data_IF_889301616386
#
_entry.id   IF_889301616386
#
_cell.length_a   1.000
_cell.length_b   1.000
_cell.length_c   1.000
_cell.angle_alpha   90.00
_cell.angle_beta   90.00
_cell.angle_gamma   90.00
#
_symmetry.space_group_name_H-M   'P 1'
#
loop_
_entity.id
_entity.type
_entity.pdbx_description
1 polymer ?
#
# COMPACT_ATOMS: atom_id res chain seq x y z
N UNK A 1 -4.60 20.73 17.13
CA UNK A 1 -3.95 20.97 15.99
C UNK A 1 -4.60 21.24 14.99
N UNK A 2 -3.64 22.33 13.91
CA UNK A 2 -4.03 22.46 12.84
C UNK A 2 -4.21 21.30 11.80
N UNK A 3 -5.19 21.28 10.41
CA UNK A 3 -5.00 20.31 10.00
C UNK A 3 -3.74 19.92 9.15
N UNK A 4 -3.41 20.95 8.57
CA UNK A 4 -1.74 21.28 7.85
C UNK A 4 -0.88 20.57 8.92
N UNK A 5 -0.49 20.85 9.77
CA UNK A 5 0.56 20.11 10.31
C UNK A 5 0.28 18.57 10.81
N UNK A 6 -1.34 18.29 10.99
CA UNK A 6 -1.14 16.65 10.79
C UNK A 6 -0.72 16.07 9.32
N UNK A 7 -1.18 16.93 8.51
CA UNK A 7 -0.91 16.25 7.04
C UNK A 7 0.35 16.11 6.89
N UNK A 8 1.24 17.04 7.46
CA UNK A 8 2.83 17.06 7.34
C UNK A 8 2.73 16.12 7.97
N UNK A 9 3.15 15.85 9.44
CA UNK A 9 3.27 14.44 10.43
C UNK A 9 3.23 13.14 9.45
N UNK A 10 1.77 12.67 9.37
CA UNK A 10 1.76 11.96 8.95
C UNK A 10 2.60 11.45 7.19
N UNK A 11 2.50 12.29 6.35
CA UNK A 11 3.05 12.41 5.17
C UNK A 11 4.95 12.38 5.81
N UNK A 12 5.71 12.92 6.44
CA UNK A 12 6.59 12.61 7.16
C UNK A 12 6.70 11.61 7.47
N UNK A 13 6.37 10.89 8.35
CA UNK A 13 6.56 9.92 9.00
C UNK A 13 6.36 8.89 7.84
N UNK A 14 5.00 8.62 7.08
CA UNK A 14 4.74 7.38 6.13
C UNK A 14 6.14 7.34 4.92
N UNK A 15 6.98 8.96 4.57
CA UNK A 15 7.86 8.50 3.52
C UNK A 15 9.15 7.91 4.58
N UNK A 16 9.60 8.60 5.99
CA UNK A 16 10.34 8.73 6.52
C UNK A 16 11.04 6.78 6.87
N UNK A 17 9.48 5.96 7.08
CA UNK A 17 9.70 4.69 7.74
C UNK A 17 9.74 4.10 6.40
N UNK A 18 9.05 4.29 5.36
CA UNK A 18 9.61 3.39 3.71
C UNK A 18 10.77 3.42 3.61
N UNK A 19 11.01 4.65 3.33
CA UNK A 19 12.69 5.32 3.01
C UNK A 19 13.59 4.62 4.25
N UNK A 20 13.23 4.26 5.35
CA UNK A 20 14.30 3.38 6.36
C UNK A 20 13.85 1.56 6.33
N UNK A 21 12.99 1.44 5.88
CA UNK A 21 12.73 0.23 5.05
C UNK A 21 13.41 -0.35 3.80
N UNK A 22 13.64 0.76 2.76
CA UNK A 22 14.13 0.70 1.64
C UNK A 22 15.55 0.16 1.92
N UNK A 23 16.26 1.18 3.37
CA UNK A 23 17.69 1.12 3.30
C UNK A 23 17.99 -0.35 3.84
N UNK A 24 17.11 -0.74 4.78
CA UNK A 24 17.53 -1.74 5.28
C UNK A 24 17.01 -3.02 4.42
N UNK A 25 16.32 -3.07 3.28
CA UNK A 25 15.75 -4.42 2.97
C UNK A 25 16.89 -4.08 1.39
N UNK A 26 17.98 -3.65 1.45
CA UNK A 26 18.48 -3.43 -0.16
C UNK A 26 19.27 -5.01 -0.81
N UNK A 27 18.06 -4.72 -2.07
CA UNK A 27 18.61 -6.43 -2.76
C UNK A 27 20.23 -6.28 -2.90
N UNK A 28 20.89 -7.39 -2.93
CA UNK A 28 22.12 -7.41 -3.27
C UNK A 28 22.39 -8.62 -4.49
N UNK A 29 21.51 -8.96 -4.79
CA UNK A 29 21.14 -10.03 -6.48
C UNK A 29 20.52 -10.08 -6.60
N UNK A 30 20.07 -10.56 -8.17
CA UNK A 30 19.17 -9.94 -9.00
C UNK A 30 17.62 -11.49 -8.67
N UNK A 31 18.59 -12.59 -8.24
CA UNK A 31 17.39 -13.06 -7.19
C UNK A 31 16.69 -12.76 -6.09
N UNK A 32 17.18 -12.39 -5.73
CA UNK A 32 16.83 -11.36 -4.28
C UNK A 32 16.09 -9.92 -4.54
N UNK A 33 16.33 -9.45 -5.76
CA UNK A 33 15.44 -8.60 -6.19
C UNK A 33 14.39 -9.28 -7.28
N UNK A 34 14.08 -9.90 -7.63
CA UNK A 34 12.92 -10.13 -8.56
C UNK A 34 12.42 -11.77 -7.87
N UNK A 35 12.44 -11.91 -6.86
CA UNK A 35 11.76 -13.33 -6.01
C UNK A 35 12.19 -13.43 -4.78
N UNK A 36 13.00 -12.72 -3.95
CA UNK A 36 13.51 -12.85 -2.61
C UNK A 36 14.00 -13.69 -2.20
N UNK A 37 14.68 -14.79 -2.98
CA UNK A 37 15.29 -15.73 -3.07
C UNK A 37 13.99 -16.97 -2.16
N UNK A 38 13.01 -16.91 -3.13
CA UNK A 38 11.68 -17.74 -2.58
C UNK A 38 11.36 -17.78 -1.23
N UNK A 39 12.37 -17.33 -0.35
CA UNK A 39 12.49 -16.99 1.18
C UNK A 39 10.70 -16.41 1.91
N UNK A 40 9.80 -15.78 0.96
CA UNK A 40 8.76 -15.10 1.50
C UNK A 40 7.74 -16.24 1.88
N UNK A 41 7.25 -15.87 2.57
CA UNK A 41 6.04 -16.71 3.48
C UNK A 41 4.91 -16.56 2.55
N UNK A 42 4.15 -17.72 2.15
CA UNK A 42 2.49 -17.69 1.28
C UNK A 42 1.89 -16.68 1.77
N UNK A 43 1.47 -16.36 2.78
CA UNK A 43 0.71 -15.82 3.31
C UNK A 43 0.96 -14.36 3.71
N UNK A 44 2.40 -14.40 3.83
CA UNK A 44 3.20 -12.63 3.91
C UNK A 44 2.76 -11.76 1.97
N UNK A 45 3.15 -12.93 0.79
CA UNK A 45 3.05 -12.76 -0.17
C UNK A 45 1.67 -12.34 -0.72
N UNK A 46 0.74 -13.26 -0.95
CA UNK A 46 -0.47 -13.17 -0.65
C UNK A 46 -1.21 -11.73 -0.33
N UNK A 47 -0.83 -11.56 1.10
CA UNK A 47 -1.06 -9.94 2.06
C UNK A 47 0.01 -8.62 1.21
N UNK A 48 0.74 -8.91 0.56
CA UNK A 48 1.98 -7.83 -0.34
C UNK A 48 0.76 -7.52 -1.69
N UNK A 49 0.78 -8.64 -2.30
CA UNK A 49 -0.39 -8.69 -3.68
C UNK A 49 -1.76 -8.12 -3.45
N UNK A 50 -2.39 -7.98 -2.25
CA UNK A 50 -4.20 -7.83 -1.93
C UNK A 50 -3.61 -5.99 -1.30
N UNK A 51 -2.12 -5.51 -0.91
CA UNK A 51 -1.74 -3.95 -0.78
C UNK A 51 -1.60 -3.60 -1.65
N UNK A 52 -1.09 -3.98 -2.62
CA UNK A 52 -0.44 -3.61 -4.31
C UNK A 52 -1.75 -3.29 -5.26
N UNK A 53 -2.64 -4.25 -4.96
CA UNK A 53 -4.24 -3.87 -5.86
C UNK A 53 -4.71 -2.81 -5.07
N UNK A 54 -4.53 -2.20 -3.90
CA UNK A 54 -5.26 -0.79 -3.05
C UNK A 54 -4.85 -0.19 -3.17
N UNK A 55 -4.47 0.72 -4.43
CA UNK A 55 -4.02 2.49 -5.04
C UNK A 55 -4.94 3.07 -4.25
N UNK A 56 -4.76 4.59 -3.76
CA UNK A 56 -5.18 5.72 -3.37
C UNK A 56 -6.25 6.31 -3.96
N UNK A 57 -6.61 5.97 -4.89
CA UNK A 57 -7.41 6.04 -6.56
C UNK A 57 -8.59 5.01 -6.15
N UNK A 58 -7.88 3.68 -6.00
CA UNK A 58 -9.23 2.56 -5.45
C UNK A 58 -9.59 3.32 -4.33
N UNK A 59 -9.46 3.23 -3.42
CA UNK A 59 -9.64 4.14 -2.15
C UNK A 59 -10.75 4.78 -2.19
N UNK A 60 -9.87 5.69 -2.74
CA UNK A 60 -11.42 7.27 -2.62
C UNK A 60 -12.70 6.91 -3.47
N UNK A 61 -12.29 5.83 -4.95
CA UNK A 61 -13.33 5.38 -6.12
C UNK A 61 -13.79 4.84 -5.19
N UNK A 62 -13.82 3.80 -4.50
CA UNK A 62 -14.44 2.91 -3.37
C UNK A 62 -15.76 4.15 -2.53
N UNK A 63 -15.07 5.21 -1.62
CA UNK A 63 -15.68 6.11 -1.34
C UNK A 63 -16.90 6.33 -1.64
N UNK A 64 -16.31 6.83 -2.82
CA UNK A 64 -17.45 7.42 -3.91
C UNK A 64 -18.43 6.78 -4.75
N UNK A 65 -18.17 5.50 -5.34
CA UNK A 65 -19.06 4.85 -5.55
C UNK A 65 -20.52 4.34 -4.55
N UNK A 66 -19.75 3.91 -3.50
CA UNK A 66 -20.35 3.46 -2.07
C UNK A 66 -21.71 4.50 -1.99
N UNK A 67 -21.15 5.77 -1.99
CA UNK A 67 -22.05 7.02 -1.39
C UNK A 67 -23.44 7.76 -2.80
N UNK A 68 -22.90 7.29 -3.95
CA UNK A 68 -23.45 7.02 -4.87
C UNK A 68 -24.76 5.67 -5.62
N UNK A 69 -24.19 4.59 -5.07
CA UNK A 69 -24.36 3.41 -5.91
C UNK A 69 -24.74 2.43 -4.55
N UNK A 70 -24.22 2.90 -3.22
CA UNK A 70 -24.01 1.69 -1.95
C UNK A 70 -23.46 0.53 -2.13
N UNK A 71 -23.14 -0.12 -1.49
CA UNK A 71 -22.60 -1.22 -0.66
C UNK A 71 -22.81 -2.29 -2.34
N UNK A 72 -23.22 -2.45 -3.16
CA UNK A 72 -23.63 -3.25 -4.59
C UNK A 72 -22.28 -2.41 -5.66
N UNK A 73 -22.39 -0.85 -5.35
CA UNK A 73 -21.59 -0.34 -6.19
C UNK A 73 -20.07 -0.69 -6.09
N UNK A 74 -19.98 -1.41 -4.80
CA UNK A 74 -18.29 -1.80 -4.19
C UNK A 74 -17.86 -2.57 -5.41
N UNK A 75 -18.48 -4.01 -5.54
CA UNK A 75 -18.02 -4.77 -6.75
C UNK A 75 -17.18 -4.66 -7.71
N UNK A 76 -17.38 -3.30 -8.50
CA UNK A 76 -17.28 -2.57 -9.73
C UNK A 76 -15.78 -1.90 -9.63
N UNK A 77 -15.27 -1.96 -8.11
CA UNK A 77 -13.82 -0.94 -7.74
C UNK A 77 -12.65 -1.76 -8.50
N UNK A 78 -12.91 -2.96 -8.39
CA UNK A 78 -11.71 -4.52 -8.95
C UNK A 78 -11.96 -4.62 -10.48
#
# INVERSE_FOLDING_TARGET
MDAQLLTFIFVGFSFSLYIGIAIRSRAKSTSDFYIADKGVNPIANGMATAADWMSAASFISMAGIISFLGKDGAVYLM
#
